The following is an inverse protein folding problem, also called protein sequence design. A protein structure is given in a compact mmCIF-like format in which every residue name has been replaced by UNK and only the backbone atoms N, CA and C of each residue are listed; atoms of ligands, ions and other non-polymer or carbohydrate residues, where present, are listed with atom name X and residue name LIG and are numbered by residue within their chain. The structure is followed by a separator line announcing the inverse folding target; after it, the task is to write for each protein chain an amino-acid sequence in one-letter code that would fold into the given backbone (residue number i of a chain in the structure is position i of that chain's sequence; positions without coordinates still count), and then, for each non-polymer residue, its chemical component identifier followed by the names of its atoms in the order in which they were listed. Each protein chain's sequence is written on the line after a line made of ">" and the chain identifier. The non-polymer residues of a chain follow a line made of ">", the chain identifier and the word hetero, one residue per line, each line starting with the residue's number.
data_IF_259961036439
#
_entry.id   IF_259961036439
#
_cell.length_a   1.000
_cell.length_b   1.000
_cell.length_c   1.000
_cell.angle_alpha   90.00
_cell.angle_beta   90.00
_cell.angle_gamma   90.00
#
_symmetry.space_group_name_H-M   'P 1'
#
loop_
_entity.id
_entity.type
_entity.pdbx_description
1 polymer ?
#
# COMPACT_ATOMS: atom_id res chain seq x y z
N UNK A 1 -2.69 -21.75 -5.67
CA UNK A 1 -3.14 -20.28 -6.70
C UNK A 1 -1.44 -19.56 -7.27
N UNK A 2 -1.39 -19.44 -8.10
CA UNK A 2 -0.35 -18.77 -8.13
C UNK A 2 -0.15 -17.02 -8.00
N UNK A 3 0.78 -16.75 -7.75
CA UNK A 3 1.14 -15.41 -7.26
C UNK A 3 2.35 -14.91 -8.69
N UNK A 4 1.88 -13.38 -9.25
CA UNK A 4 2.81 -13.21 -9.62
C UNK A 4 3.99 -12.25 -8.78
N UNK A 5 5.09 -12.52 -9.31
CA UNK A 5 5.98 -11.92 -8.46
C UNK A 5 7.13 -11.15 -9.26
N UNK A 6 7.20 -9.99 -8.99
CA UNK A 6 8.40 -8.96 -9.70
C UNK A 6 9.85 -8.75 -8.86
N UNK A 7 10.92 -9.42 -8.95
CA UNK A 7 11.77 -9.35 -8.58
C UNK A 7 12.89 -8.20 -8.73
N UNK A 8 13.67 -7.23 -8.35
CA UNK A 8 15.45 -6.70 -9.05
C UNK A 8 15.95 -7.51 -7.88
N UNK A 9 16.86 -8.43 -7.92
CA UNK A 9 17.94 -8.90 -7.14
C UNK A 9 18.92 -7.65 -6.88
N UNK A 10 19.57 -8.00 -5.40
CA UNK A 10 20.45 -6.56 -5.04
C UNK A 10 21.79 -6.55 -5.78
N UNK A 11 22.29 -5.33 -6.69
CA UNK A 11 23.32 -4.54 -7.33
C UNK A 11 24.38 -4.98 -6.33
N UNK A 12 25.52 -6.07 -6.18
CA UNK A 12 26.67 -5.63 -5.49
C UNK A 12 26.37 -6.67 -4.14
N UNK A 13 26.76 -6.91 -3.16
CA UNK A 13 26.94 -7.15 -1.91
C UNK A 13 25.33 -7.33 -1.67
N UNK A 14 24.60 -8.10 -0.55
CA UNK A 14 23.25 -7.97 -0.48
C UNK A 14 23.03 -7.73 0.93
N UNK A 15 22.13 -7.03 1.24
CA UNK A 15 22.11 -5.98 2.84
C UNK A 15 21.07 -6.60 3.17
N UNK A 16 19.77 -7.00 2.98
CA UNK A 16 18.84 -7.54 3.22
C UNK A 16 17.57 -7.24 1.41
N UNK A 17 16.52 -7.84 2.10
CA UNK A 17 15.25 -7.84 1.39
C UNK A 17 14.11 -7.09 1.80
N UNK A 18 13.98 -5.93 0.55
CA UNK A 18 12.01 -5.39 0.84
C UNK A 18 11.61 -6.07 0.26
N UNK A 19 9.90 -6.25 0.82
CA UNK A 19 8.65 -6.92 0.00
C UNK A 19 7.62 -5.92 0.23
N UNK A 20 7.10 -5.43 -1.27
CA UNK A 20 6.64 -4.14 -1.51
C UNK A 20 5.08 -4.97 -2.15
N UNK A 21 4.36 -4.67 -1.15
CA UNK A 21 2.73 -4.96 -1.41
C UNK A 21 1.67 -3.77 -1.65
N UNK A 22 1.26 -3.84 -2.91
CA UNK A 22 0.21 -2.94 -3.29
C UNK A 22 -1.04 -2.58 -2.71
N UNK A 23 -1.65 -1.32 -3.03
CA UNK A 23 -2.69 -0.77 -2.45
C UNK A 23 -4.17 -1.79 -3.33
N UNK A 24 -5.36 -0.89 -3.12
CA UNK A 24 -6.71 -1.35 -3.83
C UNK A 24 -6.41 -0.89 -5.33
N UNK A 25 -7.04 -1.49 -5.87
CA UNK A 25 -7.15 -0.68 -7.62
C UNK A 25 -5.69 -0.84 -8.39
N UNK A 26 -4.85 -1.78 -7.66
CA UNK A 26 -3.48 -1.77 -8.17
C UNK A 26 -2.82 -3.06 -8.08
N UNK A 27 -1.52 -3.25 -8.49
CA UNK A 27 -0.65 -4.24 -8.68
C UNK A 27 0.67 -4.29 -8.05
N UNK A 28 1.41 -5.20 -8.48
CA UNK A 28 3.25 -5.11 -8.54
C UNK A 28 3.55 -4.02 -9.06
N UNK A 29 3.35 -3.85 -10.39
CA UNK A 29 3.84 -2.82 -11.54
C UNK A 29 4.08 -1.58 -11.04
N UNK A 30 3.37 -0.69 -10.06
CA UNK A 30 3.38 0.40 -9.09
C UNK A 30 4.97 0.54 -8.42
N UNK A 31 5.89 -0.64 -8.06
CA UNK A 31 6.37 -0.42 -7.67
C UNK A 31 7.97 -0.78 -8.62
N UNK A 32 7.58 -1.20 -9.92
CA UNK A 32 8.82 -1.52 -11.16
C UNK A 32 9.31 -0.58 -11.47
N UNK A 33 8.49 1.16 -11.87
CA UNK A 33 9.09 2.01 -12.33
C UNK A 33 10.23 2.38 -11.90
N UNK A 34 10.24 2.65 -10.25
CA UNK A 34 11.02 3.18 -9.32
C UNK A 34 11.85 2.34 -8.45
N UNK A 35 10.49 1.89 -7.35
CA UNK A 35 11.34 1.37 -6.30
C UNK A 35 12.00 0.14 -6.16
N UNK A 36 11.93 -0.82 -7.36
CA UNK A 36 12.54 -2.28 -7.31
C UNK A 36 13.83 -1.94 -7.79
N UNK A 37 14.10 -1.01 -9.29
CA UNK A 37 15.97 -1.42 -9.30
C UNK A 37 16.42 0.17 -8.33
N UNK A 38 15.71 1.18 -7.51
CA UNK A 38 16.48 1.91 -6.68
C UNK A 38 16.82 1.37 -5.51
N UNK A 39 16.42 0.20 -4.71
CA UNK A 39 16.10 -0.59 -3.38
C UNK A 39 17.39 -1.52 -4.18
N UNK A 40 17.27 -2.49 -5.40
CA UNK A 40 18.40 -2.85 -5.59
C UNK A 40 19.48 -2.63 -5.96
N UNK A 41 19.86 -1.26 -6.73
CA UNK A 41 20.72 -0.52 -6.72
C UNK A 41 21.72 -0.16 -5.15
N UNK A 42 20.97 -0.18 -4.48
CA UNK A 42 21.61 0.14 -2.98
C UNK A 42 21.80 -1.23 -2.31
N UNK A 43 21.69 -2.45 -2.89
CA UNK A 43 22.26 -3.64 -2.34
C UNK A 43 20.95 -4.33 -1.95
N UNK A 44 19.83 -4.05 -1.82
CA UNK A 44 19.06 -4.80 -1.25
C UNK A 44 17.83 -5.59 -3.01
N UNK A 45 17.92 -6.73 -2.29
CA UNK A 45 16.70 -7.67 -2.79
C UNK A 45 15.64 -6.79 -3.19
N UNK A 46 15.09 -6.61 -3.62
CA UNK A 46 13.75 -5.91 -4.09
C UNK A 46 12.60 -7.10 -4.73
N UNK A 47 11.29 -7.07 -3.84
CA UNK A 47 10.21 -8.05 -4.67
C UNK A 47 9.27 -7.44 -4.07
N UNK A 48 7.93 -6.87 -5.97
CA UNK A 48 7.30 -7.19 -5.05
C UNK A 48 5.61 -8.17 -5.73
N UNK A 49 4.83 -8.24 -5.41
CA UNK A 49 3.89 -9.56 -6.09
C UNK A 49 2.48 -8.80 -6.11
N UNK A 50 1.65 -9.06 -6.81
CA UNK A 50 0.45 -9.19 -7.29
C UNK A 50 -0.41 -10.18 -5.78
N UNK A 51 -1.42 -9.44 -5.27
CA UNK A 51 -2.47 -10.13 -4.36
C UNK A 51 -3.11 -11.05 -5.54
N UNK A 52 -3.95 -12.10 -5.20
CA UNK A 52 -4.73 -12.80 -5.72
C UNK A 52 -5.92 -11.97 -6.16
N UNK A 53 -6.10 -11.97 -7.58
CA UNK A 53 -7.04 -11.46 -8.59
C UNK A 53 -6.78 -10.26 -9.40
N UNK A 54 -5.12 -9.99 -9.17
CA UNK A 54 -4.73 -8.89 -9.35
C UNK A 54 -3.44 -9.12 -10.27
N UNK A 55 -3.03 -8.15 -11.14
CA UNK A 55 -1.92 -8.38 -12.43
C UNK A 55 -1.93 -9.64 -12.97
N UNK A 56 -1.12 -10.42 -13.03
CA UNK A 56 -0.58 -11.85 -13.29
C UNK A 56 -0.86 -12.76 -12.64
N UNK A 57 -1.77 -12.43 -10.74
CA UNK A 57 -1.83 -13.68 -10.44
C UNK A 57 -3.37 -14.11 -10.41
N UNK A 58 -3.57 -15.55 -10.18
CA UNK A 58 -4.59 -16.40 -10.65
C UNK A 58 -6.02 -15.63 -9.80
N UNK A 59 -7.20 -15.98 -9.94
CA UNK A 59 -8.15 -15.68 -9.37
C UNK A 59 -8.96 -14.73 -9.98
N UNK A 60 -8.96 -13.80 -11.01
CA UNK A 60 -9.90 -12.52 -11.32
C UNK A 60 -10.90 -12.99 -11.53
N UNK A 61 -10.96 -14.21 -11.38
CA UNK A 61 -12.61 -14.78 -11.92
C UNK A 61 -13.85 -14.65 -10.67
N UNK A 62 -12.83 -14.80 -9.29
CA UNK A 62 -13.41 -15.08 -8.12
C UNK A 62 -13.14 -13.64 -7.00
N UNK A 63 -12.49 -12.30 -7.51
CA UNK A 63 -12.53 -11.23 -7.33
C UNK A 63 -12.41 -11.08 -6.28
N UNK A 64 -14.22 -10.61 -5.88
CA UNK A 64 -15.39 -10.63 -5.45
C UNK A 64 -15.08 -11.98 -4.16
N UNK A 65 -14.90 -12.73 -4.34
CA UNK A 65 -14.80 -13.44 -3.37
C UNK A 65 -14.17 -13.54 -2.23
N UNK A 66 -12.82 -13.20 -2.84
CA UNK A 66 -11.32 -12.82 -1.86
C UNK A 66 -12.05 -12.12 -0.50
N UNK A 67 -11.20 -12.29 0.76
CA UNK A 67 -11.14 -11.46 1.85
C UNK A 67 -9.96 -10.66 2.40
N UNK A 68 -9.61 -10.16 3.20
CA UNK A 68 -8.55 -9.63 4.16
C UNK A 68 -7.60 -10.94 4.30
N UNK A 69 -8.21 -12.01 4.86
CA UNK A 69 -7.45 -12.55 5.67
C UNK A 69 -6.65 -13.86 4.16
N UNK A 70 -7.76 -14.16 2.97
CA UNK A 70 -6.68 -14.21 1.51
C UNK A 70 -5.57 -13.59 1.51
N UNK A 71 -5.91 -11.99 1.21
CA UNK A 71 -4.46 -11.33 1.18
C UNK A 71 -3.42 -11.30 2.18
N UNK A 72 -3.70 -12.12 3.65
CA UNK A 72 -2.53 -12.16 4.38
C UNK A 72 -1.79 -13.10 4.13
N UNK A 73 -2.83 -14.29 3.55
CA UNK A 73 -2.23 -15.84 3.21
C UNK A 73 -1.53 -15.89 2.06
N UNK A 74 -1.53 -14.23 1.07
CA UNK A 74 -0.47 -14.32 -0.13
C UNK A 74 0.70 -13.42 0.70
N UNK A 75 0.51 -12.86 1.28
CA UNK A 75 2.00 -12.06 2.13
C UNK A 75 2.73 -13.04 2.67
N UNK A 76 2.05 -13.67 3.35
CA UNK A 76 2.90 -14.64 4.41
C UNK A 76 3.32 -15.84 3.27
N UNK A 77 2.44 -15.83 2.46
CA UNK A 77 3.36 -17.00 1.59
C UNK A 77 4.92 -16.87 0.56
N UNK A 78 4.77 -15.24 0.49
CA UNK A 78 6.20 -14.54 -0.31
C UNK A 78 6.64 -14.15 0.82
N UNK A 79 6.38 -13.72 1.92
CA UNK A 79 7.48 -13.49 3.32
C UNK A 79 8.33 -14.64 3.51
N UNK A 80 7.94 -16.14 3.55
CA UNK A 80 8.28 -17.58 3.39
C UNK A 80 9.12 -18.30 2.48
N UNK A 81 9.49 -17.05 1.28
CA UNK A 81 10.10 -17.00 0.77
C UNK A 81 11.83 -16.43 0.90
N UNK A 82 11.17 -15.07 1.68
CA UNK A 82 13.32 -14.38 1.73
C UNK A 82 13.15 -14.27 3.53
N UNK A 83 14.37 -14.13 3.64
CA UNK A 83 14.84 -13.76 4.48
C UNK A 83 15.17 -12.60 5.08
N UNK A 84 14.41 -12.65 6.87
CA UNK A 84 13.86 -11.35 7.23
C UNK A 84 13.70 -9.90 6.82
N UNK A 85 12.54 -10.20 6.35
CA UNK A 85 12.28 -9.08 5.27
C UNK A 85 11.78 -7.88 5.87
N UNK A 86 11.98 -6.29 5.50
CA UNK A 86 11.65 -5.33 5.45
C UNK A 86 10.37 -5.35 5.13
N UNK A 87 9.00 -5.40 5.14
CA UNK A 87 7.45 -5.38 4.23
C UNK A 87 7.45 -3.89 4.15
N UNK A 88 7.11 -2.99 3.11
CA UNK A 88 6.26 -2.12 2.45
C UNK A 88 4.92 -2.42 2.68
N UNK A 89 4.08 -1.79 2.67
CA UNK A 89 2.22 -1.87 2.59
C UNK A 89 1.81 -0.43 1.91
N UNK A 90 1.76 -0.60 0.82
CA UNK A 90 0.55 0.84 0.41
C UNK A 90 -1.10 0.49 0.53
N UNK A 91 -1.40 1.75 1.11
CA UNK A 91 -3.00 1.60 1.20
C UNK A 91 -3.26 0.33 1.88
N UNK A 92 -4.48 0.12 1.09
CA UNK A 92 -4.99 -1.52 1.47
C UNK A 92 -4.06 -2.59 1.54
N UNK A 93 -2.71 -2.32 0.99
CA UNK A 93 -1.29 -3.33 1.53
C UNK A 93 -0.93 -3.16 2.94
N UNK A 94 -1.04 -1.87 3.40
CA UNK A 94 -0.33 -1.57 4.67
C UNK A 94 -1.50 -2.46 5.79
N UNK A 95 -3.42 -2.37 5.41
CA UNK A 95 -4.20 -3.17 6.27
C UNK A 95 -3.77 -4.84 6.23
N UNK A 96 -3.92 -5.24 5.21
CA UNK A 96 -3.12 -6.55 5.00
C UNK A 96 -1.83 -6.72 5.82
N UNK A 97 -0.50 -6.10 5.74
CA UNK A 97 0.72 -5.95 6.44
C UNK A 97 0.09 -5.92 7.91
N UNK A 98 -0.60 -4.69 8.58
CA UNK A 98 -0.84 -4.71 10.03
C UNK A 98 -1.74 -5.92 10.43
N UNK A 99 -2.47 -6.31 9.46
CA UNK A 99 -3.73 -7.60 10.09
C UNK A 99 -2.60 -8.95 9.85
N UNK A 100 -1.42 -9.46 9.32
CA UNK A 100 -0.55 -9.93 9.28
C UNK A 100 0.45 -10.07 10.41
N UNK A 101 0.69 -8.79 10.93
CA UNK A 101 1.45 -8.28 12.28
C UNK A 101 0.84 -9.19 13.30
N UNK A 102 -0.71 -8.92 13.87
CA UNK A 102 -0.82 -9.52 14.40
C UNK A 102 -0.99 -11.10 14.80
N UNK A 103 -0.29 -11.52 13.74
CA UNK A 103 0.00 -12.85 13.74
C UNK A 103 1.46 -13.57 13.33
N UNK A 104 2.77 -13.05 12.88
CA UNK A 104 3.89 -13.22 12.57
C UNK A 104 4.87 -11.72 13.24
N UNK A 105 5.92 -11.90 13.26
CA UNK A 105 6.66 -10.44 13.32
C UNK A 105 7.75 -10.48 12.28
N UNK A 106 8.19 -9.59 11.98
CA UNK A 106 9.05 -9.10 10.64
C UNK A 106 10.45 -8.43 11.07
N UNK A 107 11.31 -8.27 10.50
CA UNK A 107 12.46 -7.88 10.61
C UNK A 107 12.24 -6.01 10.67
N UNK A 108 11.08 -5.67 10.25
CA UNK A 108 10.52 -4.08 10.13
C UNK A 108 9.48 -3.73 8.88
N UNK A 109 8.09 -3.23 9.14
CA UNK A 109 7.04 -3.09 8.76
C UNK A 109 7.21 -1.30 8.10
N UNK A 110 6.74 -0.45 6.93
CA UNK A 110 6.66 0.16 6.43
C UNK A 110 5.04 0.16 5.85
N UNK A 111 4.07 1.25 6.96
CA UNK A 111 2.82 1.52 6.56
C UNK A 111 2.46 2.82 5.54
N UNK A 112 2.71 2.15 4.58
CA UNK A 112 2.82 3.89 3.36
C UNK A 112 1.72 3.77 2.93
N UNK A 113 1.14 5.46 3.26
CA UNK A 113 -0.32 5.89 2.84
C UNK A 113 -1.22 5.04 3.31
N UNK A 114 -0.94 4.12 4.58
CA UNK A 114 -1.85 2.88 4.59
C UNK A 114 -3.34 3.00 5.69
N UNK A 115 -4.05 2.38 4.50
CA UNK A 115 -5.61 2.59 5.48
C UNK A 115 -5.60 2.35 6.49
N UNK A 116 -6.22 2.94 8.16
CA UNK A 116 -6.30 3.07 9.49
C UNK A 116 -6.41 1.84 9.99
N UNK A 117 -5.86 1.49 10.89
CA UNK A 117 -6.08 0.05 11.65
C UNK A 117 -7.26 0.00 12.65
N UNK A 118 -8.27 1.08 12.10
CA UNK A 118 -9.48 0.99 12.80
C UNK A 118 -10.53 2.02 12.08
N UNK A 119 -12.00 1.51 11.76
CA UNK A 119 -12.63 2.38 11.03
C UNK A 119 -12.80 4.18 11.45
N UNK A 120 -12.69 5.18 10.36
CA UNK A 120 -12.89 6.36 10.95
C UNK A 120 -14.11 6.81 9.94
N UNK A 121 -15.55 6.83 11.04
CA UNK A 121 -16.41 6.85 10.67
C UNK A 121 -16.77 8.93 9.70
N UNK A 122 -16.12 9.33 10.65
CA UNK A 122 -15.97 10.83 10.42
C UNK A 122 -15.49 11.20 8.96
N UNK A 123 -14.25 10.12 8.32
CA UNK A 123 -13.76 10.44 7.42
C UNK A 123 -14.71 9.86 6.15
N UNK A 124 -15.45 8.93 6.24
CA UNK A 124 -16.48 8.23 5.94
C UNK A 124 -17.36 9.22 4.91
N UNK A 125 -18.02 9.64 6.33
CA UNK A 125 -19.09 10.78 6.40
C UNK A 125 -18.81 11.82 5.24
N UNK A 126 -17.73 12.51 5.81
CA UNK A 126 -16.99 13.61 4.55
C UNK A 126 -16.78 13.34 3.25
N UNK A 127 -16.32 12.31 2.96
CA UNK A 127 -16.03 11.56 1.48
C UNK A 127 -17.45 11.32 0.85
N UNK A 128 -18.41 10.98 1.37
CA UNK A 128 -19.28 10.39 1.39
C UNK A 128 -20.46 12.08 0.69
N UNK A 129 -20.41 13.08 1.90
CA UNK A 129 -21.03 14.49 1.55
C UNK A 129 -20.73 15.14 0.90
N UNK A 130 -18.77 15.20 0.61
CA UNK A 130 -18.06 15.98 -0.79
C UNK A 130 -18.36 15.24 -1.93
N UNK A 131 -19.34 14.32 -2.26
CA UNK A 131 -19.02 13.33 -3.48
C UNK A 131 -20.35 12.74 -3.53
N UNK A 132 -21.90 13.37 -3.31
CA UNK A 132 -22.68 12.67 -3.49
C UNK A 132 -23.46 12.40 -4.97
N UNK A 133 -22.70 13.03 -5.98
CA UNK A 133 -23.07 12.53 -7.24
C UNK A 133 -22.02 11.41 -7.93
N UNK A 134 -21.00 11.04 -7.36
CA UNK A 134 -20.24 9.87 -7.59
C UNK A 134 -20.35 8.98 -6.69
N UNK A 135 -21.49 8.65 -5.58
CA UNK A 135 -21.75 7.75 -5.46
C UNK A 135 -22.83 6.88 -5.82
N UNK A 136 -23.83 7.93 -6.59
CA UNK A 136 -24.66 7.79 -6.89
C UNK A 136 -24.26 6.67 -8.36
N UNK A 137 -23.08 7.66 -9.05
CA UNK A 137 -22.75 6.81 -10.27
C UNK A 137 -22.38 5.30 -10.04
N UNK A 138 -21.06 5.69 -8.90
CA UNK A 138 -20.40 4.38 -8.44
C UNK A 138 -21.62 3.14 -8.59
N UNK A 139 -22.95 3.33 -7.90
CA UNK A 139 -23.91 2.35 -7.04
C UNK A 139 -24.72 1.55 -8.53
N UNK A 140 -24.81 2.69 -9.62
CA UNK A 140 -25.42 2.65 -10.83
C UNK A 140 -24.50 1.68 -11.76
N UNK A 141 -23.48 2.01 -11.86
CA UNK A 141 -22.35 1.62 -13.04
C UNK A 141 -20.92 0.98 -12.14
N UNK A 142 -21.23 -0.33 -12.06
CA UNK A 142 -20.64 -1.41 -11.11
C UNK A 142 -18.81 -1.32 -11.70
N UNK A 143 -18.06 -0.01 -10.79
CA UNK A 143 -17.00 0.00 -11.34
C UNK A 143 -16.22 0.87 -12.03
N UNK A 144 -17.04 2.03 -12.75
CA UNK A 144 -16.50 2.89 -13.85
C UNK A 144 -16.38 3.99 -12.69
N UNK A 145 -15.13 3.80 -11.83
CA UNK A 145 -14.17 5.07 -11.22
C UNK A 145 -14.05 5.90 -12.97
N UNK A 146 -14.44 7.29 -12.62
CA UNK A 146 -13.82 7.75 -14.24
C UNK A 146 -12.31 7.84 -13.51
N UNK A 147 -11.68 7.46 -14.68
CA UNK A 147 -9.86 8.03 -14.65
C UNK A 147 -9.65 9.30 -13.94
N UNK A 148 -10.27 10.51 -13.95
CA UNK A 148 -10.32 11.75 -13.94
C UNK A 148 -10.24 11.75 -12.11
N UNK A 149 -11.28 10.84 -11.61
CA UNK A 149 -11.64 10.89 -9.90
C UNK A 149 -10.91 10.29 -9.34
N UNK A 150 -9.87 9.07 -10.58
CA UNK A 150 -8.39 8.25 -9.63
C UNK A 150 -7.72 9.60 -9.72
N UNK A 151 -7.26 9.99 -10.70
CA UNK A 151 -5.96 11.01 -10.88
C UNK A 151 -6.05 12.03 -10.23
N UNK A 152 -7.13 12.89 -9.82
CA UNK A 152 -7.71 13.51 -8.70
C UNK A 152 -7.15 13.00 -7.31
N UNK A 153 -7.70 12.00 -6.80
CA UNK A 153 -7.58 11.35 -5.47
C UNK A 153 -6.08 11.19 -5.61
N UNK A 154 -5.29 10.20 -6.28
CA UNK A 154 -4.41 9.32 -6.03
C UNK A 154 -3.28 10.03 -6.14
N UNK A 155 -3.59 11.49 -7.33
CA UNK A 155 -2.18 11.78 -7.44
C UNK A 155 -2.00 13.21 -7.56
N UNK A 156 -0.63 13.76 -6.64
CA UNK A 156 -0.97 15.62 -7.11
C UNK A 156 -0.92 15.92 -8.13
N UNK A 157 -0.90 17.13 -8.52
CA UNK A 157 -0.62 17.45 -10.13
C UNK A 157 1.04 17.42 -10.46
N UNK A 158 1.73 16.84 -9.42
CA UNK A 158 3.28 16.32 -10.11
C UNK A 158 3.28 15.71 -11.35
N UNK A 159 2.79 14.61 -11.58
CA UNK A 159 3.49 13.84 -12.62
C UNK A 159 2.87 14.23 -13.88
N UNK A 160 3.77 14.66 -14.66
CA UNK A 160 3.35 14.67 -16.29
C UNK A 160 2.55 13.84 -16.95
N UNK A 161 1.36 14.37 -18.22
CA UNK A 161 -0.03 13.91 -18.94
C UNK A 161 0.75 12.35 -19.30
N UNK A 162 1.76 12.21 -19.34
CA UNK A 162 1.92 10.82 -20.27
C UNK A 162 2.50 10.10 -19.48
N UNK A 163 3.17 10.24 -18.40
CA UNK A 163 3.51 9.55 -17.08
C UNK A 163 2.18 9.28 -16.40
N UNK A 164 1.04 10.17 -16.48
CA UNK A 164 -0.29 9.84 -15.41
C UNK A 164 -0.96 9.26 -16.58
N UNK A 165 -1.27 8.73 -17.70
CA UNK A 165 -1.96 7.96 -18.78
C UNK A 165 -1.44 6.64 -18.74
N UNK A 166 0.27 6.25 -18.19
CA UNK A 166 1.15 5.53 -17.89
C UNK A 166 0.49 4.80 -16.77
N UNK A 167 -0.04 5.45 -15.58
CA UNK A 167 -0.11 4.72 -14.41
C UNK A 167 -1.99 4.04 -14.13
N UNK A 168 -3.07 5.22 -14.96
CA UNK A 168 -3.52 5.35 -14.98
C UNK A 168 -4.72 4.09 -15.64
N UNK A 169 -4.27 3.35 -16.89
CA UNK A 169 -3.96 2.48 -17.63
C UNK A 169 -3.77 1.23 -16.90
N UNK A 170 -3.09 1.28 -15.53
CA UNK A 170 -2.78 -0.22 -15.13
C UNK A 170 -3.47 -0.15 -13.54
N UNK A 171 -5.07 0.62 -14.13
CA UNK A 171 -6.21 0.81 -12.74
C UNK A 171 -7.07 -1.01 -12.97
N UNK A 172 -6.47 -1.13 -11.96
CA UNK A 172 -7.52 -2.52 -11.87
C UNK A 172 -8.67 -2.76 -11.45
N UNK A 173 -9.71 -3.50 -10.85
CA UNK A 173 -11.23 -3.65 -9.97
C UNK A 173 -10.34 -4.21 -8.87
N UNK A 174 -10.96 -3.97 -7.80
CA UNK A 174 -10.88 -4.50 -6.30
C UNK A 174 -12.09 -5.32 -6.19
N UNK A 175 -11.83 -6.15 -5.05
CA UNK A 175 -12.95 -6.67 -4.52
C UNK A 175 -13.51 -5.95 -3.41
N UNK A 176 -15.12 -5.84 -3.74
CA UNK A 176 -15.88 -5.22 -3.00
C UNK A 176 -16.10 -5.99 -1.38
N UNK A 177 -15.99 -6.72 -0.98
CA UNK A 177 -15.77 -7.57 -0.17
C UNK A 177 -14.55 -7.12 1.06
N UNK A 178 -13.32 -7.08 0.30
CA UNK A 178 -11.79 -6.30 0.75
C UNK A 178 -12.20 -4.75 1.47
N UNK A 179 -12.74 -4.19 0.10
CA UNK A 179 -12.93 -2.94 0.44
C UNK A 179 -14.12 -2.84 1.93
N UNK A 180 -15.35 -3.26 2.07
CA UNK A 180 -16.07 -3.24 3.16
C UNK A 180 -15.11 -3.63 4.38
N UNK A 181 -14.68 -4.64 4.08
CA UNK A 181 -13.71 -4.96 5.66
C UNK A 181 -12.94 -3.99 6.13
N UNK A 182 -12.08 -3.04 4.90
CA UNK A 182 -11.44 -1.60 5.01
C UNK A 182 -12.45 -0.88 6.05
N UNK A 183 -13.78 -0.20 5.80
CA UNK A 183 -13.97 -0.10 6.71
C UNK A 183 -15.48 -0.20 7.90
N UNK A 184 -14.65 -1.63 7.91
CA UNK A 184 -15.35 -2.06 9.18
C UNK A 184 -14.81 -2.97 10.06
N UNK A 185 -13.82 -3.08 9.96
CA UNK A 185 -13.10 -4.09 10.35
C UNK A 185 -12.08 -3.36 11.16
N UNK A 186 -11.85 -4.03 12.70
CA UNK A 186 -10.49 -3.14 13.73
C UNK A 186 -9.18 -4.13 13.39
N UNK A 187 -8.52 -3.80 13.20
CA UNK A 187 -6.86 -4.48 13.94
C UNK A 187 -7.00 -5.03 15.32
N UNK A 188 -6.98 -6.34 15.68
CA UNK A 188 -7.01 -6.64 16.93
C UNK A 188 -5.82 -6.57 18.04
N UNK A 189 -5.42 -5.62 19.10
CA UNK A 189 -4.52 -6.02 19.87
C UNK A 189 -3.25 -5.30 19.11
N UNK A 190 -3.34 -3.86 18.49
CA UNK A 190 -2.35 -3.25 17.89
C UNK A 190 -0.72 -3.10 18.76
N UNK A 191 -1.42 -2.82 19.44
CA UNK A 191 -0.28 -2.12 20.89
C UNK A 191 0.49 -3.65 21.11
N UNK A 192 0.29 -4.55 20.83
CA UNK A 192 1.06 -6.09 21.08
C UNK A 192 1.89 -6.43 20.10
N UNK A 193 2.01 -5.41 18.91
CA UNK A 193 2.86 -5.78 17.82
C UNK A 193 4.07 -5.93 18.44
N UNK A 194 5.03 -6.50 18.13
CA UNK A 194 7.18 -6.32 18.20
C UNK A 194 7.30 -6.14 17.41
N UNK A 195 7.11 -6.59 16.10
CA UNK A 195 7.92 -5.35 14.43
C UNK A 195 7.62 -4.08 14.72
N UNK A 196 8.86 -3.55 14.56
CA UNK A 196 9.32 -2.23 14.29
C UNK A 196 8.57 -1.31 12.79
N UNK A 197 7.72 -0.40 13.31
CA UNK A 197 6.79 0.10 12.47
C UNK A 197 7.11 1.87 12.19
N UNK A 198 7.25 1.99 10.89
CA UNK A 198 7.32 3.37 10.57
C UNK A 198 5.94 3.75 9.31
N UNK A 199 5.08 4.71 10.06
CA UNK A 199 4.31 5.04 9.08
C UNK A 199 4.46 6.84 8.57
N UNK A 200 4.43 6.52 7.42
CA UNK A 200 4.72 7.50 5.86
C UNK A 200 3.19 7.53 5.54
N UNK A 201 2.80 9.08 5.33
CA UNK A 201 1.96 9.57 4.71
C UNK A 201 1.79 10.89 3.99
N UNK A 202 0.91 11.15 3.33
CA UNK A 202 1.31 12.12 2.60
C UNK A 202 -0.16 13.16 2.83
N UNK A 203 0.56 14.78 2.33
CA UNK A 203 0.05 15.73 3.07
C UNK A 203 -1.49 15.90 1.98
N UNK A 204 -1.28 15.54 0.68
CA UNK A 204 -2.44 15.60 -0.24
C UNK A 204 -3.11 14.62 -0.29
N UNK A 205 -3.07 13.64 0.25
CA UNK A 205 -3.61 12.32 0.13
C UNK A 205 -5.53 12.58 0.11
N UNK A 206 -6.09 11.97 -0.43
CA UNK A 206 -7.31 12.16 -0.78
C UNK A 206 -8.60 11.18 -0.49
N UNK A 207 -7.51 10.21 -0.72
CA UNK A 207 -7.78 8.64 0.20
C UNK A 207 -8.16 8.14 1.27
N UNK A 208 -6.43 8.13 2.03
CA UNK A 208 -6.13 8.41 3.07
C UNK A 208 -5.70 9.28 4.15
N UNK A 209 -5.90 10.61 4.24
CA UNK A 209 -5.42 11.69 4.72
C UNK A 209 -5.01 11.89 5.71
N UNK A 210 -4.22 12.94 6.37
CA UNK A 210 -2.96 13.09 7.34
C UNK A 210 -3.84 12.57 8.32
N UNK A 211 -5.26 12.44 9.18
CA UNK A 211 -5.19 12.53 10.10
C UNK A 211 -5.51 10.61 10.32
N UNK A 212 -5.47 10.30 8.84
CA UNK A 212 -5.81 8.72 8.89
C UNK A 212 -4.36 8.00 9.58
N UNK A 213 -3.05 8.45 8.90
CA UNK A 213 -1.76 8.44 9.36
C UNK A 213 -1.44 8.69 10.86
N UNK A 214 -2.05 9.99 11.76
CA UNK A 214 -1.33 10.27 12.66
C UNK A 214 -2.19 9.29 13.50
N UNK A 215 -3.45 8.82 13.34
CA UNK A 215 -4.54 7.85 13.95
C UNK A 215 -3.41 6.50 13.94
N UNK A 216 -3.14 6.16 12.93
CA UNK A 216 -2.22 4.74 12.59
C UNK A 216 -1.15 4.93 13.78
N UNK A 217 -0.33 6.30 13.13
CA UNK A 217 1.27 6.18 14.33
C UNK A 217 1.00 6.25 15.48
N UNK A 218 -0.09 7.02 16.06
CA UNK A 218 -0.58 6.90 17.73
C UNK A 218 -1.00 5.69 18.29
N UNK A 219 -1.78 4.56 17.63
CA UNK A 219 -1.85 2.81 17.10
C UNK A 219 -0.68 2.15 17.51
N UNK A 220 0.20 2.75 16.79
CA UNK A 220 1.80 1.73 17.04
C UNK A 220 2.40 2.36 17.89
N UNK A 221 2.36 3.17 18.82
CA UNK A 221 3.02 4.52 19.02
C UNK A 221 4.44 5.01 18.42
N UNK A 222 4.01 5.49 17.20
CA UNK A 222 5.50 5.89 16.76
C UNK A 222 4.68 7.56 16.35
N UNK A 223 5.67 8.06 15.63
CA UNK A 223 5.40 9.49 15.04
C UNK A 223 5.24 9.21 13.51
N UNK A 224 4.49 10.02 12.64
CA UNK A 224 4.03 9.65 11.16
C UNK A 224 5.07 10.88 10.63
N UNK A 225 5.68 10.16 9.51
CA UNK A 225 6.60 11.42 8.63
C UNK A 225 5.62 11.83 7.63
N UNK A 226 5.69 12.90 7.13
CA UNK A 226 4.50 13.47 6.51
C UNK A 226 5.15 14.43 5.08
N UNK A 227 4.94 13.72 4.05
CA UNK A 227 5.53 14.32 2.69
C UNK A 227 4.35 15.33 2.22
N UNK A 228 4.59 16.70 2.88
CA UNK A 228 2.92 17.33 2.60
C UNK A 228 2.89 17.94 1.27
N UNK A 229 3.89 18.23 0.11
CA UNK A 229 3.33 18.37 -1.13
C UNK A 229 2.58 17.02 -1.71
N UNK A 230 2.94 15.81 -1.42
CA UNK A 230 2.49 14.76 -2.36
C UNK A 230 1.26 13.97 -1.97
N UNK A 231 0.66 13.09 -2.84
CA UNK A 231 -0.63 12.66 -2.71
C UNK A 231 -0.18 11.22 -2.97
N UNK A 232 -1.61 10.56 -2.84
CA UNK A 232 -1.72 8.95 -2.49
C UNK A 232 -0.40 8.19 -3.28
N UNK A 233 -0.07 8.43 -4.11
CA UNK A 233 0.52 7.66 -4.66
C UNK A 233 2.27 7.84 -4.75
N UNK A 234 2.74 7.67 -3.53
CA UNK A 234 4.19 7.99 -3.34
C UNK A 234 4.86 7.78 -3.72
N UNK A 235 5.11 6.42 -4.51
CA UNK A 235 5.82 5.34 -5.19
C UNK A 235 6.01 6.37 -6.61
N UNK A 236 5.00 6.64 -7.05
CA UNK A 236 5.03 7.26 -8.43
C UNK A 236 5.33 9.14 -8.30
N UNK A 237 5.08 9.46 -7.43
CA UNK A 237 5.09 10.91 -7.55
C UNK A 237 6.78 11.47 -7.57
N UNK A 238 6.81 12.74 -8.17
CA UNK A 238 8.04 13.24 -8.96
C UNK A 238 9.38 13.13 -7.62
N UNK A 239 8.36 12.88 -6.34
CA UNK A 239 9.69 13.19 -5.26
C UNK A 239 9.91 11.49 -4.69
N UNK A 240 9.41 10.87 -5.63
CA UNK A 240 9.37 8.97 -4.57
C UNK A 240 10.69 8.55 -3.89
N UNK A 241 11.88 9.60 -4.88
CA UNK A 241 13.32 9.24 -3.60
C UNK A 241 13.60 9.48 -2.58
N UNK A 242 13.04 10.64 -1.91
CA UNK A 242 12.87 10.97 -0.59
C UNK A 242 12.37 10.25 0.11
N UNK A 243 10.66 9.40 -0.60
CA UNK A 243 10.15 8.35 0.26
C UNK A 243 10.87 7.54 0.19
N UNK A 244 11.83 6.60 -0.49
CA UNK A 244 12.57 5.46 -0.76
C UNK A 244 13.60 6.01 0.08
N UNK A 245 14.41 7.00 0.51
CA UNK A 245 15.49 7.38 0.95
C UNK A 245 15.04 7.32 2.79
N UNK A 246 13.79 7.48 2.90
CA UNK A 246 13.57 8.08 4.61
C UNK A 246 12.70 6.11 4.74
N UNK A 247 12.49 5.66 3.54
CA UNK A 247 12.71 3.65 4.32
C UNK A 247 13.66 2.97 4.15
N UNK A 248 14.71 3.76 3.89
CA UNK A 248 16.18 3.34 3.82
C UNK A 248 16.56 3.49 5.21
N UNK A 249 16.55 4.28 5.31
CA UNK A 249 16.96 5.28 6.88
C UNK A 249 16.33 4.36 8.17
N UNK A 250 15.00 4.52 7.87
CA UNK A 250 14.23 3.27 8.86
C UNK A 250 14.56 1.66 8.78
N UNK A 251 15.00 1.38 7.87
CA UNK A 251 15.83 -0.12 7.81
C UNK A 251 17.29 -0.22 8.58
N UNK A 252 17.93 1.09 8.06
CA UNK A 252 19.27 1.27 8.80
C UNK A 252 19.28 1.34 10.32
N UNK A 253 18.18 2.03 11.28
CA UNK A 253 17.81 2.21 11.91
C UNK A 253 17.55 0.74 12.78
N UNK A 254 16.81 -0.51 12.09
CA UNK A 254 16.44 -1.11 13.08
C UNK A 254 17.61 -2.27 13.77
N UNK A 255 17.41 -3.25 14.68
CA UNK A 255 18.17 -3.89 15.11
C UNK A 255 19.01 -5.02 14.24
N UNK A 256 20.18 -5.45 14.24
CA UNK A 256 20.86 -6.43 13.55
C UNK A 256 20.47 -7.74 13.54
#
# INVERSE_FOLDING_TARGET
>A
MKLEIATAPALGARRGTFVFLHGAWCWNWYFKPFFLPYFASLGFDAVAFSLRGHGGSEGHENLNGFSIDDYVEDLRRVVATVERPVVVGHSMGGFVLQTYLTQASLRGAVLLASAPPRPMPGLFVKSLLAQPLHLAHAARHRQDFSLDMLREKMFSRGPDDKSMDAYLVNVQPESTRVAASMLTRRIPHPATIGTPIQVIGAGRDRLVPPEAAALTARTYRTQPIMFDMMSHMLMLEPRWREVADTILRFEASLPK
#
